data_IF_047888096147
#
_entry.id   IF_047888096147
#
_cell.length_a   1.000
_cell.length_b   1.000
_cell.length_c   1.000
_cell.angle_alpha   90.00
_cell.angle_beta   90.00
_cell.angle_gamma   90.00
#
_symmetry.space_group_name_H-M   'P 1'
#
loop_
_entity.id
_entity.type
_entity.pdbx_description
1 polymer ?
#
# COMPACT_ATOMS: atom_id res chain seq x y z
N UNK A 1 -7.06 -0.82 -21.47
CA UNK A 1 -8.12 -2.02 -21.31
C UNK A 1 -8.36 -1.64 -19.41
N UNK A 2 -7.27 -1.71 -18.54
CA UNK A 2 -7.85 -1.53 -17.06
C UNK A 2 -8.56 -0.45 -16.79
N UNK A 3 -8.37 0.69 -17.42
CA UNK A 3 -9.02 1.79 -17.14
C UNK A 3 -9.95 1.89 -17.76
N UNK A 4 -10.31 1.55 -19.24
CA UNK A 4 -11.25 1.69 -19.60
C UNK A 4 -12.46 0.51 -18.97
N UNK A 5 -12.04 -0.72 -18.49
CA UNK A 5 -13.25 -1.71 -17.65
C UNK A 5 -13.38 -1.34 -16.12
N UNK A 6 -12.50 0.13 -15.53
CA UNK A 6 -12.78 0.37 -14.31
C UNK A 6 -11.71 -0.31 -13.32
N UNK A 7 -10.93 -1.22 -13.88
CA UNK A 7 -10.40 -2.48 -13.00
C UNK A 7 -9.13 -1.69 -12.00
N UNK A 8 -8.68 -2.52 -11.13
CA UNK A 8 -7.65 -1.87 -10.10
C UNK A 8 -6.74 -2.43 -10.75
N UNK A 9 -5.39 -2.23 -10.50
CA UNK A 9 -4.23 -2.98 -10.54
C UNK A 9 -3.64 -3.20 -9.40
N UNK A 10 -3.93 -4.61 -8.66
CA UNK A 10 -2.81 -4.86 -7.33
C UNK A 10 -1.27 -5.01 -7.63
N UNK A 11 -0.87 -5.18 -7.65
CA UNK A 11 0.78 -5.34 -7.60
C UNK A 11 1.88 -5.56 -6.36
N UNK A 12 2.40 -6.33 -6.47
CA UNK A 12 3.99 -6.64 -5.52
C UNK A 12 4.77 -5.28 -6.05
N UNK A 13 5.22 -4.82 -4.74
CA UNK A 13 6.31 -3.50 -5.23
C UNK A 13 7.18 -4.19 -4.53
N UNK A 14 8.45 -3.76 -5.06
CA UNK A 14 9.88 -3.90 -3.90
C UNK A 14 10.54 -5.07 -4.45
N UNK A 15 11.32 -5.34 -3.34
CA UNK A 15 12.60 -6.62 -3.27
C UNK A 15 11.16 -7.74 -2.87
N UNK A 16 11.84 -8.87 -3.35
CA UNK A 16 11.08 -10.05 -3.66
C UNK A 16 12.19 -10.60 -1.89
N UNK A 17 11.49 -11.19 -1.20
CA UNK A 17 11.92 -12.08 0.07
C UNK A 17 13.10 -12.70 -0.43
N UNK A 18 12.89 -13.34 -1.41
CA UNK A 18 14.29 -14.32 -1.47
C UNK A 18 15.59 -13.86 -2.59
N UNK A 19 15.25 -12.64 -2.18
CA UNK A 19 16.75 -11.78 -2.65
C UNK A 19 16.77 -11.96 -4.01
N UNK A 20 15.66 -12.09 -5.35
CA UNK A 20 16.17 -11.93 -6.52
C UNK A 20 17.04 -10.95 -7.09
N UNK A 21 18.19 -10.69 -7.89
CA UNK A 21 19.02 -10.10 -8.47
C UNK A 21 18.17 -8.71 -8.84
N UNK A 22 17.13 -9.24 -10.01
CA UNK A 22 16.62 -8.18 -10.18
C UNK A 22 15.14 -8.26 -9.94
N UNK A 23 15.33 -6.45 -9.61
CA UNK A 23 13.56 -5.75 -8.99
C UNK A 23 12.53 -5.28 -10.45
N UNK A 24 11.54 -5.68 -10.94
CA UNK A 24 11.09 -5.26 -11.77
C UNK A 24 10.11 -4.20 -11.09
N UNK A 25 8.89 -4.37 -10.12
CA UNK A 25 8.51 -3.53 -9.10
C UNK A 25 9.21 -2.78 -8.52
N UNK A 26 9.69 -1.50 -8.88
CA UNK A 26 10.50 -0.77 -8.24
C UNK A 26 9.46 0.61 -8.34
N UNK A 27 9.70 1.25 -6.86
CA UNK A 27 8.73 2.34 -6.96
C UNK A 27 8.90 3.44 -7.98
N UNK A 28 10.09 3.95 -8.42
CA UNK A 28 10.21 4.64 -9.63
C UNK A 28 9.07 4.10 -10.64
N UNK A 29 9.73 3.10 -11.31
CA UNK A 29 8.64 2.02 -12.35
C UNK A 29 7.34 2.57 -12.02
N UNK A 30 6.79 1.94 -10.60
CA UNK A 30 5.30 2.70 -10.58
C UNK A 30 4.68 4.19 -10.48
N UNK A 31 6.07 4.95 -10.39
CA UNK A 31 5.35 6.45 -10.01
C UNK A 31 5.27 6.70 -11.76
N UNK A 32 5.88 6.23 -12.63
CA UNK A 32 6.21 6.89 -13.99
C UNK A 32 4.65 5.92 -14.30
N UNK A 33 4.41 4.65 -14.43
CA UNK A 33 2.72 4.16 -14.46
C UNK A 33 1.89 4.69 -14.41
N UNK A 34 2.07 5.43 -12.84
CA UNK A 34 0.77 6.55 -12.29
C UNK A 34 0.97 8.10 -13.15
N UNK A 35 1.70 8.30 -13.39
CA UNK A 35 2.13 9.48 -14.73
C UNK A 35 1.31 9.50 -15.98
N UNK A 36 1.49 8.52 -16.35
CA UNK A 36 1.43 7.88 -17.87
C UNK A 36 -0.52 7.61 -18.02
N UNK A 37 -0.76 6.75 -17.10
CA UNK A 37 -2.28 6.30 -16.73
C UNK A 37 -2.93 6.95 -15.41
N UNK A 38 -2.74 8.53 -15.53
CA UNK A 38 -3.35 9.40 -13.91
C UNK A 38 -5.27 8.35 -13.82
N UNK A 39 -6.02 8.03 -14.42
CA UNK A 39 -7.32 6.96 -14.54
C UNK A 39 -7.00 6.11 -13.78
N UNK A 40 -5.69 4.94 -14.16
CA UNK A 40 -5.75 4.00 -13.50
C UNK A 40 -5.38 3.64 -12.05
N UNK A 41 -6.36 2.91 -11.32
CA UNK A 41 -6.34 3.14 -9.58
C UNK A 41 -5.23 1.76 -9.77
N UNK A 42 -4.52 1.82 -8.64
CA UNK A 42 -3.42 1.25 -8.00
C UNK A 42 -3.49 0.41 -6.56
N UNK A 43 -3.20 -0.70 -6.80
CA UNK A 43 -2.75 -1.13 -4.98
C UNK A 43 -1.35 -1.48 -5.14
N UNK A 44 -0.33 -0.60 -4.81
CA UNK A 44 0.80 -1.40 -3.96
C UNK A 44 1.25 -1.77 -3.32
N UNK A 45 1.55 -3.57 -3.03
CA UNK A 45 1.88 -4.44 -1.66
C UNK A 45 2.77 -3.42 -1.04
N UNK A 46 2.69 -4.04 0.67
CA UNK A 46 4.09 -4.04 1.28
C UNK A 46 4.13 -2.13 1.11
N UNK A 47 3.35 -1.41 1.63
CA UNK A 47 3.43 0.18 1.68
C UNK A 47 4.25 0.31 0.64
N UNK A 48 3.72 -0.10 -0.59
CA UNK A 48 4.29 0.28 -2.35
C UNK A 48 5.78 0.27 -2.73
N UNK A 49 6.72 -0.76 -1.78
CA UNK A 49 7.89 -1.21 -2.23
C UNK A 49 8.61 -1.85 -1.31
N UNK A 50 8.22 -3.34 -0.62
CA UNK A 50 9.03 -4.52 0.35
C UNK A 50 10.35 -3.45 0.54
N UNK A 51 11.03 -3.24 1.38
CA UNK A 51 12.44 -2.95 1.77
C UNK A 51 13.52 -1.62 0.72
N UNK A 52 12.19 -1.20 0.01
CA UNK A 52 12.56 0.00 -0.74
C UNK A 52 11.81 1.15 -0.47
N UNK A 53 11.46 1.93 0.96
CA UNK A 53 10.77 2.48 1.35
C UNK A 53 11.33 4.06 1.30
N UNK A 54 12.52 4.57 1.31
CA UNK A 54 13.36 5.66 0.56
C UNK A 54 12.46 6.23 -0.61
N UNK A 55 12.59 4.72 -1.52
CA UNK A 55 12.46 5.30 -2.81
C UNK A 55 10.87 5.46 -2.79
N UNK A 56 10.10 4.74 -2.17
CA UNK A 56 9.03 5.12 -2.08
C UNK A 56 8.34 6.84 -1.60
N UNK A 57 9.13 6.94 -0.92
CA UNK A 57 9.46 8.67 -0.35
C UNK A 57 9.38 9.62 -1.44
N UNK A 58 10.62 8.92 -2.05
CA UNK A 58 11.00 9.66 -2.63
C UNK A 58 10.11 9.80 -4.31
N UNK A 59 9.45 9.15 -4.65
CA UNK A 59 8.63 8.86 -6.06
C UNK A 59 7.61 8.60 -6.06
N UNK A 60 7.02 7.68 -5.39
CA UNK A 60 5.49 7.20 -4.96
C UNK A 60 5.01 8.36 -4.52
N UNK A 61 5.24 9.04 -3.39
CA UNK A 61 4.45 9.66 -2.60
C UNK A 61 3.76 11.47 -2.99
N UNK A 62 5.34 11.83 -4.06
CA UNK A 62 4.34 12.44 -4.98
C UNK A 62 3.75 12.37 -6.35
N UNK A 63 3.86 11.01 -6.87
CA UNK A 63 3.16 10.37 -7.87
C UNK A 63 1.49 10.78 -7.27
N UNK A 64 0.52 10.25 -8.81
CA UNK A 64 -0.93 10.88 -8.50
C UNK A 64 -1.85 9.90 -7.63
N UNK A 65 -2.60 10.47 -7.45
CA UNK A 65 -3.59 10.53 -5.98
C UNK A 65 -4.43 8.96 -6.21
N UNK A 66 -4.48 8.43 -7.31
CA UNK A 66 -4.63 7.21 -8.19
C UNK A 66 -3.69 5.67 -7.77
N UNK A 67 -2.90 6.06 -6.91
CA UNK A 67 -1.93 4.94 -5.77
C UNK A 67 -2.07 5.16 -4.63
N UNK A 68 -2.80 3.62 -4.21
CA UNK A 68 -3.03 3.25 -2.88
C UNK A 68 -1.47 2.00 -2.78
N UNK A 69 -1.76 2.05 -1.16
CA UNK A 69 -0.85 1.28 -0.65
C UNK A 69 -1.78 0.45 0.37
N UNK A 70 -0.66 -1.26 0.40
CA UNK A 70 -1.19 -2.03 1.56
C UNK A 70 -0.60 -2.25 2.79
N UNK A 71 -0.76 -2.89 3.75
CA UNK A 71 -0.44 -3.14 5.05
C UNK A 71 0.76 -4.73 5.03
N UNK A 72 0.46 -5.33 3.71
CA UNK A 72 0.91 -6.40 3.71
C UNK A 72 2.22 -6.93 3.96
N UNK A 73 2.38 -7.88 4.79
CA UNK A 73 3.74 -8.48 5.32
C UNK A 73 4.88 -7.14 5.43
N UNK A 74 4.67 -6.22 5.74
CA UNK A 74 5.50 -4.92 6.48
C UNK A 74 5.95 -5.31 7.42
N UNK A 75 5.38 -5.73 8.45
CA UNK A 75 6.14 -6.05 10.12
C UNK A 75 7.20 -6.92 9.92
N UNK A 76 7.16 -7.49 8.73
CA UNK A 76 8.93 -8.80 9.05
C UNK A 76 10.46 -7.54 8.95
N UNK A 77 9.97 -6.40 8.30
CA UNK A 77 11.28 -5.75 8.03
C UNK A 77 10.93 -4.21 8.15
N UNK A 78 9.95 -4.24 8.62
CA UNK A 78 10.13 -3.05 9.34
C UNK A 78 9.56 -2.59 10.83
N UNK A 79 10.00 -1.57 11.39
CA UNK A 79 9.80 -1.38 12.96
C UNK A 79 8.15 -0.06 13.15
N UNK A 80 7.55 -0.57 14.13
CA UNK A 80 6.34 -0.51 13.83
C UNK A 80 6.46 1.22 13.81
N UNK A 81 7.17 2.56 14.80
CA UNK A 81 7.48 3.45 14.29
C UNK A 81 7.86 4.22 12.54
N UNK A 82 8.52 3.26 12.49
CA UNK A 82 8.87 3.41 10.93
C UNK A 82 7.45 3.14 10.37
N UNK A 83 6.90 2.55 10.29
CA UNK A 83 5.75 2.28 9.45
C UNK A 83 4.43 3.18 9.82
N UNK A 84 4.00 3.61 10.93
CA UNK A 84 3.50 4.52 11.58
C UNK A 84 3.98 6.01 10.71
N UNK A 85 5.02 6.18 10.67
CA UNK A 85 5.59 7.47 9.97
C UNK A 85 5.27 7.65 8.31
N UNK A 86 5.51 6.70 7.92
CA UNK A 86 5.48 6.41 6.29
C UNK A 86 4.09 6.42 5.98
N UNK A 87 3.18 5.82 7.02
CA UNK A 87 1.50 5.92 6.70
C UNK A 87 1.36 7.11 6.83
N UNK A 88 1.02 8.20 7.45
CA UNK A 88 1.41 9.48 7.98
C UNK A 88 2.12 10.02 7.03
N UNK A 89 3.13 9.99 6.65
CA UNK A 89 3.69 10.22 4.93
C UNK A 89 2.68 10.32 4.01
N UNK A 90 2.56 8.88 3.63
CA UNK A 90 1.37 8.35 2.48
C UNK A 90 0.18 9.04 2.62
N UNK A 91 -0.35 9.53 3.91
CA UNK A 91 -1.93 10.16 3.99
C UNK A 91 -2.90 8.77 4.72
N UNK A 92 -3.21 8.30 5.64
CA UNK A 92 -3.78 7.16 5.88
C UNK A 92 -5.41 6.59 5.02
N UNK A 93 -5.94 7.95 4.27
CA UNK A 93 -7.16 7.78 3.24
C UNK A 93 -6.24 7.15 2.09
N UNK A 94 -5.08 7.04 1.77
CA UNK A 94 -4.74 5.70 0.94
C UNK A 94 -3.96 4.55 1.52
N UNK A 95 -3.98 4.05 2.71
CA UNK A 95 -3.37 2.88 3.24
C UNK A 95 -4.71 1.68 3.13
N UNK A 96 -4.72 0.70 2.80
CA UNK A 96 -5.40 -0.47 2.91
C UNK A 96 -5.06 -1.25 3.51
N UNK A 97 -5.60 -2.23 4.09
CA UNK A 97 -5.32 -3.30 5.44
C UNK A 97 -5.46 -4.11 4.20
N UNK A 98 -3.99 -5.17 4.63
CA UNK A 98 -3.78 -6.57 3.60
C UNK A 98 -2.60 -7.46 4.69
N UNK A 99 -2.54 -8.07 4.28
CA UNK A 99 -1.82 -9.42 5.20
C UNK A 99 -0.68 -10.41 4.44
N UNK A 100 -1.29 -10.43 2.94
CA UNK A 100 -0.17 -11.20 2.37
C UNK A 100 -0.56 -12.91 2.88
N UNK A 101 -1.73 -13.11 3.24
CA UNK A 101 -1.83 -14.73 3.31
C UNK A 101 -1.79 -15.84 2.27
N UNK A 102 -0.65 -16.59 2.82
CA UNK A 102 -0.53 -17.30 4.24
C UNK A 102 1.04 -16.92 4.82
N UNK A 103 1.95 -15.86 4.12
CA UNK A 103 2.88 -15.08 4.93
C UNK A 103 2.96 -14.86 6.22
N UNK A 104 1.59 -13.99 6.14
CA UNK A 104 1.07 -13.75 7.77
C UNK A 104 -0.42 -13.65 7.72
N UNK A 105 -0.27 -14.11 8.81
CA UNK A 105 -1.95 -14.07 9.63
C UNK A 105 -2.84 -12.92 9.60
N UNK A 106 -3.89 -12.99 9.07
CA UNK A 106 -5.01 -11.23 8.71
C UNK A 106 -5.28 -10.99 10.55
N UNK A 107 -5.34 -12.07 11.27
CA UNK A 107 -5.39 -11.79 12.97
C UNK A 107 -4.33 -10.71 13.73
N UNK A 108 -2.88 -11.67 13.40
CA UNK A 108 -1.66 -10.66 13.59
C UNK A 108 -1.22 -9.35 12.89
N UNK A 109 -1.46 -8.99 11.52
CA UNK A 109 -1.43 -8.43 10.94
C UNK A 109 -2.27 -7.12 11.34
N UNK A 110 -3.55 -7.33 11.69
CA UNK A 110 -4.34 -6.60 12.23
C UNK A 110 -3.83 -6.41 13.77
N UNK A 111 -3.53 -6.81 14.50
CA UNK A 111 -3.04 -6.40 15.52
C UNK A 111 -1.99 -5.49 15.70
N UNK A 112 -1.19 -5.78 14.68
CA UNK A 112 0.03 -4.79 14.42
C UNK A 112 -0.21 -3.56 14.16
N UNK A 113 -1.28 -3.70 13.10
CA UNK A 113 -1.71 -1.85 12.47
C UNK A 113 -2.59 -1.18 14.00
N UNK A 114 -3.38 -1.86 14.96
CA UNK A 114 -3.70 -1.19 15.88
C UNK A 114 -3.00 -0.79 17.22
N UNK A 115 -2.03 -1.93 17.18
CA UNK A 115 -0.83 -1.23 17.98
C UNK A 115 0.22 -0.30 17.55
N UNK A 116 0.09 0.36 16.21
CA UNK A 116 0.43 1.26 15.88
C UNK A 116 0.14 2.84 16.63
N UNK A 117 -1.06 2.96 17.65
CA UNK A 117 -1.64 4.29 18.01
C UNK A 117 -1.98 4.80 17.51
N UNK A 118 -2.75 4.32 15.90
CA UNK A 118 -3.43 5.38 14.90
C UNK A 118 -4.81 5.78 15.76
N UNK A 119 -5.16 6.83 15.12
CA UNK A 119 -6.47 7.60 15.42
C UNK A 119 -7.47 6.53 15.04
N UNK A 120 -9.01 6.52 15.85
CA UNK A 120 -9.52 5.38 15.72
C UNK A 120 -10.02 5.65 14.19
N UNK A 121 -10.33 6.86 13.94
CA UNK A 121 -10.66 7.42 12.05
C UNK A 121 -9.55 6.79 11.01
N UNK A 122 -8.06 6.78 11.10
CA UNK A 122 -7.14 6.10 10.44
C UNK A 122 -7.44 4.97 10.70
N UNK A 123 -7.72 4.15 11.88
CA UNK A 123 -7.78 2.96 11.70
C UNK A 123 -8.99 2.08 11.06
N UNK A 124 -10.30 2.66 10.56
CA UNK A 124 -11.47 2.57 10.25
C UNK A 124 -10.93 2.99 8.40
N UNK A 125 -9.96 4.00 8.02
CA UNK A 125 -9.99 4.40 6.80
C UNK A 125 -8.94 2.95 6.14
N UNK A 126 -8.07 2.88 7.22
CA UNK A 126 -7.34 1.67 6.75
C UNK A 126 -7.71 -0.14 6.76
N UNK A 127 -8.39 -0.28 7.50
CA UNK A 127 -9.13 -1.16 7.74
C UNK A 127 -10.64 -1.61 6.96
N UNK A 128 -11.19 -0.63 6.35
CA UNK A 128 -12.18 -0.95 5.98
C UNK A 128 -12.84 0.49 4.76
N UNK A 129 -12.75 1.92 5.33
CA UNK A 129 -12.90 2.82 4.05
C UNK A 129 -12.65 3.14 3.16
N UNK A 130 -11.03 3.52 3.09
CA UNK A 130 -10.35 3.18 2.03
C UNK A 130 -10.48 2.20 0.58
N UNK A 131 -10.93 0.94 1.27
CA UNK A 131 -11.09 -0.15 0.10
C UNK A 131 -12.52 -0.11 -0.18
N UNK A 132 -13.38 0.56 0.45
CA UNK A 132 -14.60 0.35 0.31
C UNK A 132 -14.82 1.30 -0.94
N UNK A 133 -14.35 2.92 -0.81
CA UNK A 133 -14.53 3.98 -1.42
C UNK A 133 -14.22 3.75 -2.78
N UNK A 134 -12.51 2.94 -2.91
CA UNK A 134 -11.84 2.48 -3.92
C UNK A 134 -12.28 1.30 -5.48
N UNK A 135 -13.37 0.80 -4.09
CA UNK A 135 -14.50 -0.12 -4.71
C UNK A 135 -15.93 0.03 -5.38
N UNK A 136 -16.07 1.42 -4.61
CA UNK A 136 -17.42 1.68 -4.94
C UNK A 136 -18.41 1.14 -4.68
N UNK A 137 -18.14 0.19 -3.36
CA UNK A 137 -19.10 0.34 -1.85
C UNK A 137 -19.50 1.53 -1.10
N UNK A 138 -20.76 0.80 -0.72
CA UNK A 138 -21.69 2.02 0.00
C UNK A 138 -21.26 1.85 1.76
N UNK A 139 -20.86 2.66 2.09
CA UNK A 139 -20.19 3.02 3.48
C UNK A 139 -21.37 3.40 3.97
N UNK A 140 -21.85 1.94 5.00
CA UNK A 140 -23.03 2.22 6.01
C UNK A 140 -22.45 2.78 7.41
#
# INVERSE_FOLDING_TARGET
ELVDRDMILIAHAGRDPLDRPEVYGTPERFASLAESFPDLKMVLAHLGGLRMWDAVRRYLLPAGKNVFFDTAYVSFYMEPEEMKELIADMGPGRVIFGSDYPWERPGRAAEIIRDLGLSGAEEDAIFFRNAAELLGLPLQ
#
